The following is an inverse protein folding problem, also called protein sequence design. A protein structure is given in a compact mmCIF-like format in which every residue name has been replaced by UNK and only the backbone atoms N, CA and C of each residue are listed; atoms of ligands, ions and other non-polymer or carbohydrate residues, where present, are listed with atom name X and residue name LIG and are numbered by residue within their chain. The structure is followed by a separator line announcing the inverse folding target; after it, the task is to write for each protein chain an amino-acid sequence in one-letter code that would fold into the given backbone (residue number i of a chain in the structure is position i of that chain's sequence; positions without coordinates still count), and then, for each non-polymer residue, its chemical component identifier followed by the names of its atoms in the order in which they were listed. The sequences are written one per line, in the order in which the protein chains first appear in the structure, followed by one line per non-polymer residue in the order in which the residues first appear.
data_IF_319887994854
#
_entry.id   IF_319887994854
#
_cell.length_a   1.000
_cell.length_b   1.000
_cell.length_c   1.000
_cell.angle_alpha   90.00
_cell.angle_beta   90.00
_cell.angle_gamma   90.00
#
_symmetry.space_group_name_H-M   'P 1'
#
loop_
_entity.id
_entity.type
_entity.pdbx_description
1 polymer ?
#
# COMPACT_ATOMS: atom_id res chain seq x y z
N UNK A 1 -18.60 -3.29 -4.48
CA UNK A 1 -17.65 -1.99 -4.11
C UNK A 1 -16.30 -2.47 -4.40
N UNK A 2 -15.46 -2.07 -4.72
CA UNK A 2 -14.43 -2.13 -6.19
C UNK A 2 -13.12 -2.22 -4.85
N UNK A 3 -12.21 -2.66 -5.42
CA UNK A 3 -10.71 -3.43 -5.04
C UNK A 3 -9.81 -2.11 -4.47
N UNK A 4 -10.60 -0.86 -5.02
CA UNK A 4 -9.30 0.61 -5.60
C UNK A 4 -10.28 1.58 -5.12
N UNK A 5 -9.90 2.82 -4.00
CA UNK A 5 -10.53 3.91 -4.32
C UNK A 5 -9.75 5.10 -4.40
N UNK A 6 -10.49 5.60 -5.69
CA UNK A 6 -9.67 6.82 -5.98
C UNK A 6 -10.02 8.23 -5.89
N UNK A 7 -9.20 9.11 -4.85
CA UNK A 7 -9.22 10.23 -4.66
C UNK A 7 -8.58 11.31 -5.51
N UNK A 8 -9.29 12.20 -5.59
CA UNK A 8 -8.61 13.37 -6.40
C UNK A 8 -8.15 14.28 -5.41
N UNK A 9 -6.85 15.00 -5.70
CA UNK A 9 -6.51 15.63 -4.62
C UNK A 9 -6.27 16.89 -5.11
N UNK A 10 -7.02 18.03 -4.95
CA UNK A 10 -6.48 19.65 -5.87
C UNK A 10 -4.98 20.26 -4.68
N UNK A 11 -3.76 20.16 -5.81
CA UNK A 11 -2.37 20.08 -5.44
C UNK A 11 -2.49 22.33 -5.09
N UNK A 12 -2.79 23.30 -5.35
CA UNK A 12 -3.09 24.31 -5.04
C UNK A 12 -3.72 24.75 -3.79
N UNK A 13 -4.73 23.70 -3.24
CA UNK A 13 -5.41 23.84 -2.10
C UNK A 13 -4.89 23.01 -1.16
N UNK A 14 -4.32 22.05 -1.52
CA UNK A 14 -3.12 21.21 -0.58
C UNK A 14 -1.83 20.84 -0.86
N UNK A 15 -1.47 22.05 -0.81
CA UNK A 15 0.38 21.96 -0.99
C UNK A 15 1.23 21.61 0.08
N UNK A 16 0.43 21.15 1.32
CA UNK A 16 1.32 20.38 2.67
C UNK A 16 0.94 18.39 1.74
N UNK A 17 0.38 18.63 0.90
CA UNK A 17 0.11 16.74 0.93
C UNK A 17 1.09 16.93 -0.44
N UNK A 18 0.61 17.76 -1.46
CA UNK A 18 2.26 17.66 -2.37
C UNK A 18 3.19 17.53 -1.95
N UNK A 19 3.64 18.10 -1.26
CA UNK A 19 5.50 18.18 -0.70
C UNK A 19 5.17 16.90 0.22
N UNK A 20 4.32 16.46 0.79
CA UNK A 20 4.88 15.16 1.47
C UNK A 20 4.92 14.11 1.06
N UNK A 21 3.98 14.19 -0.40
CA UNK A 21 4.58 12.85 -1.37
C UNK A 21 5.09 13.30 -2.66
N UNK A 22 6.21 14.64 -2.28
CA UNK A 22 7.63 14.89 -3.29
C UNK A 22 6.50 14.46 -4.61
N UNK A 23 5.76 15.34 -4.52
CA UNK A 23 5.20 15.89 -6.12
C UNK A 23 5.83 16.94 -6.74
N UNK A 24 6.44 17.23 -7.78
CA UNK A 24 7.08 17.97 -8.05
C UNK A 24 6.42 18.77 -9.46
N UNK A 25 4.88 18.05 -10.38
CA UNK A 25 5.05 17.82 -11.57
C UNK A 25 3.56 17.54 -11.48
N UNK A 26 2.62 17.51 -12.43
CA UNK A 26 1.11 17.65 -12.39
C UNK A 26 0.27 17.27 -14.23
N UNK A 27 -0.27 15.98 -14.11
CA UNK A 27 -0.76 15.80 -13.31
C UNK A 27 0.59 14.50 -12.85
N UNK A 28 0.07 13.95 -11.51
CA UNK A 28 0.65 12.83 -11.04
C UNK A 28 -0.12 11.62 -10.22
N UNK A 29 -0.32 10.85 -9.98
CA UNK A 29 -0.84 9.85 -9.48
C UNK A 29 -0.07 9.04 -8.22
N UNK A 30 -0.19 9.12 -7.54
CA UNK A 30 0.53 8.21 -6.00
C UNK A 30 -0.44 7.11 -5.81
N UNK A 31 -0.19 5.78 -5.37
CA UNK A 31 -0.63 4.12 -5.12
C UNK A 31 -0.14 4.40 -4.25
N UNK A 32 -1.21 4.65 -3.26
CA UNK A 32 -1.36 4.12 -1.68
C UNK A 32 -1.64 2.66 -1.21
N UNK A 33 -1.03 1.43 -0.72
CA UNK A 33 -1.42 0.25 0.09
C UNK A 33 -1.75 0.82 1.55
N UNK A 34 -2.70 0.61 2.17
CA UNK A 34 -2.76 0.40 4.12
C UNK A 34 -2.01 -0.55 4.43
N UNK A 35 -1.40 -0.16 4.76
CA UNK A 35 -0.34 -1.31 6.32
C UNK A 35 -1.28 -2.33 7.11
N UNK A 36 -0.95 -3.44 6.80
CA UNK A 36 -1.78 -4.30 7.85
C UNK A 36 -0.51 -5.21 8.47
N UNK A 37 -0.22 -5.07 9.12
CA UNK A 37 -1.83 -4.55 10.56
C UNK A 37 -0.70 -3.05 11.20
N UNK A 38 -1.38 -2.11 11.63
CA UNK A 38 -1.51 -0.57 12.10
C UNK A 38 -2.26 0.21 11.31
N UNK A 39 -1.42 1.58 11.41
CA UNK A 39 -2.43 2.66 10.99
C UNK A 39 -1.08 2.99 9.67
N UNK A 40 -1.71 3.79 8.69
CA UNK A 40 -1.10 4.84 7.93
C UNK A 40 -1.00 3.78 6.64
N UNK A 41 0.16 3.77 5.49
CA UNK A 41 -0.29 3.17 4.08
C UNK A 41 1.65 3.58 3.44
N UNK A 42 1.96 2.44 2.51
CA UNK A 42 2.46 2.79 2.35
C UNK A 42 2.70 3.25 0.60
N UNK A 43 3.43 3.80 0.47
CA UNK A 43 3.65 4.27 -1.55
C UNK A 43 4.55 2.70 -2.28
N UNK A 44 3.74 2.81 -2.84
CA UNK A 44 3.68 1.51 -3.96
C UNK A 44 3.98 1.42 -4.87
N UNK A 45 3.39 2.55 -5.78
CA UNK A 45 3.41 3.60 -6.76
C UNK A 45 3.25 4.29 -7.39
N UNK A 46 3.64 5.06 -8.11
CA UNK A 46 3.53 6.58 -8.74
C UNK A 46 4.03 6.01 -10.30
N UNK A 47 2.97 7.56 -11.29
CA UNK A 47 3.15 7.62 -12.43
C UNK A 47 2.87 9.21 -12.46
N UNK A 48 3.42 9.88 -13.57
CA UNK A 48 3.61 11.36 -13.94
C UNK A 48 2.96 11.41 -15.13
N UNK A 49 1.66 12.24 -15.27
CA UNK A 49 1.65 13.15 -16.75
C UNK A 49 0.43 11.77 -17.17
N UNK A 50 0.07 11.60 -18.47
CA UNK A 50 -0.93 10.40 -18.86
C UNK A 50 -0.51 8.97 -18.58
N UNK A 51 -1.36 8.39 -18.64
CA UNK A 51 -1.15 6.68 -19.22
C UNK A 51 -2.16 6.04 -20.06
N UNK A 52 -2.12 5.53 -20.79
CA UNK A 52 -2.93 4.49 -21.66
C UNK A 52 -3.56 3.73 -20.75
N UNK A 53 -5.25 3.05 -20.56
CA UNK A 53 -5.71 2.26 -19.47
C UNK A 53 -4.66 1.14 -19.26
N UNK A 54 -4.38 0.51 -20.00
CA UNK A 54 -3.83 -0.50 -19.64
C UNK A 54 -2.63 -0.49 -19.12
N UNK A 55 -1.79 0.78 -19.52
CA UNK A 55 -0.36 1.59 -18.56
C UNK A 55 -1.15 1.53 -16.65
N UNK A 56 -2.21 1.75 -16.98
CA UNK A 56 -2.99 2.64 -15.39
C UNK A 56 -3.18 1.09 -14.66
N UNK A 57 -3.73 0.10 -15.07
CA UNK A 57 -4.09 -1.26 -15.15
C UNK A 57 -3.07 -1.76 -14.09
N UNK A 58 -2.35 -1.85 -15.27
CA UNK A 58 -0.35 -2.67 -14.74
C UNK A 58 -0.09 -2.43 -13.56
N UNK A 59 -0.73 -0.78 -13.22
CA UNK A 59 -0.02 -0.68 -12.24
C UNK A 59 -0.78 -0.52 -10.83
N UNK A 60 -2.32 -0.71 -10.86
CA UNK A 60 -3.10 -1.16 -9.75
C UNK A 60 -2.71 -2.83 -9.40
N UNK A 61 -2.57 -3.55 -10.50
CA UNK A 61 -2.97 -5.03 -10.31
C UNK A 61 -1.42 -5.56 -9.65
N UNK A 62 -0.17 -4.68 -10.04
CA UNK A 62 0.72 -4.81 -8.67
C UNK A 62 0.79 -4.40 -7.86
N UNK A 63 0.20 -3.43 -7.19
CA UNK A 63 -0.32 -3.07 -5.88
C UNK A 63 -0.94 -3.81 -5.22
N UNK A 64 -1.98 -4.67 -6.30
CA UNK A 64 -3.55 -5.69 -5.75
C UNK A 64 -2.73 -7.25 -5.03
N UNK A 65 -1.25 -6.78 -5.86
CA UNK A 65 -0.93 -8.51 -5.72
C UNK A 65 -0.10 -9.08 -4.31
N UNK A 66 -1.32 -9.28 -3.39
CA UNK A 66 -1.17 -9.71 -1.69
C UNK A 66 -0.39 -10.98 -1.70
N UNK A 67 0.50 -11.75 -2.46
CA UNK A 67 1.96 -12.53 -2.38
C UNK A 67 2.39 -12.19 -1.49
N UNK A 68 2.80 -13.18 -0.28
CA UNK A 68 3.31 -12.62 0.78
C UNK A 68 4.66 -13.10 0.38
N UNK A 69 5.23 -12.07 0.38
CA UNK A 69 7.28 -11.53 -0.20
C UNK A 69 7.77 -13.10 0.81
N UNK A 70 8.84 -13.62 -0.41
CA UNK A 70 9.32 -14.87 -0.18
C UNK A 70 9.85 -15.21 1.37
N UNK A 71 10.23 -13.67 1.67
CA UNK A 71 10.97 -13.47 3.29
C UNK A 71 9.66 -13.62 4.08
N UNK A 72 8.53 -13.07 4.13
CA UNK A 72 7.84 -13.42 5.16
C UNK A 72 6.99 -14.79 5.47
N UNK A 73 7.15 -15.46 3.99
CA UNK A 73 6.67 -17.35 3.88
C UNK A 73 7.82 -18.20 4.66
N UNK A 74 9.23 -17.26 4.22
CA UNK A 74 10.98 -18.04 5.49
C UNK A 74 10.31 -17.75 6.38
N UNK A 75 10.36 -16.74 6.95
CA UNK A 75 10.43 -16.44 8.13
C UNK A 75 9.31 -16.40 9.51
N UNK A 76 7.87 -16.41 8.51
CA UNK A 76 6.59 -16.08 9.38
C UNK A 76 6.00 -17.58 9.86
N UNK A 77 6.93 -18.75 9.46
CA UNK A 77 6.62 -20.23 10.02
C UNK A 77 6.95 -20.50 11.36
N UNK A 78 6.92 -19.66 12.16
CA UNK A 78 8.13 -20.16 12.97
C UNK A 78 7.69 -19.97 14.87
N UNK A 79 6.25 -19.29 15.17
CA UNK A 79 5.99 -18.78 16.12
C UNK A 79 4.10 -19.09 16.81
N UNK A 80 3.92 -20.35 17.19
CA UNK A 80 2.83 -20.30 17.64
C UNK A 80 2.84 -20.71 18.95
N UNK A 81 2.51 -19.83 19.59
CA UNK A 81 3.27 -19.46 21.19
C UNK A 81 2.56 -21.19 22.21
N UNK A 82 2.91 -21.54 22.45
CA UNK A 82 2.66 -23.18 23.31
C UNK A 82 2.21 -22.19 24.52
N UNK A 83 0.37 -22.17 24.65
CA UNK A 83 -0.58 -21.97 26.00
C UNK A 83 -0.28 -22.60 27.01
N UNK A 84 0.25 -22.05 28.14
CA UNK A 84 -0.13 -22.54 29.75
C UNK A 84 -0.40 -24.11 29.50
N UNK A 85 0.37 -24.93 30.21
CA UNK A 85 -0.13 -25.58 30.88
C UNK A 85 0.07 -25.36 32.49
N UNK A 86 -0.87 -24.95 33.16
CA UNK A 86 -1.25 -24.67 34.71
C UNK A 86 -0.51 -26.46 35.02
N UNK A 87 -0.15 -26.65 36.45
CA UNK A 87 0.34 -27.62 37.09
C UNK A 87 -0.85 -27.59 38.23
N UNK A 88 -2.32 -28.47 38.14
CA UNK A 88 -3.16 -28.98 39.07
C UNK A 88 -2.35 -30.27 39.91
N UNK A 89 -2.07 -29.84 41.21
CA UNK A 89 -2.33 -30.65 42.64
C UNK A 89 -0.94 -30.72 42.79
#
# INVERSE_FOLDING_TARGET
EGRVDFVKVDSDKSQRITQAFGVRSLPTVVVLKPKHPGPGAEVVGYFIGAKPADGVRKVLDKALDDRPGFFQRLFGKGGAKADDAKPDA
#
